data_IF_427742922415
#
_entry.id   IF_427742922415
#
_cell.length_a   1.000
_cell.length_b   1.000
_cell.length_c   1.000
_cell.angle_alpha   90.00
_cell.angle_beta   90.00
_cell.angle_gamma   90.00
#
_symmetry.space_group_name_H-M   'P 1'
#
loop_
_entity.id
_entity.type
_entity.pdbx_description
1 polymer ?
#
# COMPACT_ATOMS: atom_id res chain seq x y z
N UNK A 1 19.55 -16.92 -2.01
CA UNK A 1 19.11 -16.73 -0.76
C UNK A 1 17.91 -17.23 -1.66
N UNK A 2 17.51 -16.16 -2.26
CA UNK A 2 16.05 -16.78 -2.86
C UNK A 2 15.59 -17.87 -3.95
N UNK A 3 16.37 -18.46 -4.14
CA UNK A 3 16.46 -19.86 -4.79
C UNK A 3 16.58 -20.74 -3.61
N UNK A 4 16.64 -20.72 -2.71
CA UNK A 4 16.59 -21.49 -1.33
C UNK A 4 15.04 -21.55 -0.99
N UNK A 5 14.81 -20.31 -0.42
CA UNK A 5 13.67 -20.33 -0.60
C UNK A 5 12.15 -20.62 -0.87
N UNK A 6 12.50 -20.69 -2.13
CA UNK A 6 11.71 -20.93 -3.04
C UNK A 6 11.52 -22.56 -3.06
N UNK A 7 12.88 -22.72 -3.35
CA UNK A 7 12.72 -24.48 -3.32
C UNK A 7 12.18 -24.98 -2.01
N UNK A 8 12.93 -24.64 -0.99
CA UNK A 8 13.09 -25.42 0.19
C UNK A 8 11.83 -24.97 1.20
N UNK A 9 10.90 -23.83 0.78
CA UNK A 9 10.36 -22.93 2.00
C UNK A 9 8.87 -22.74 1.16
N UNK A 10 8.82 -23.22 0.08
CA UNK A 10 7.70 -22.55 -0.89
C UNK A 10 7.03 -21.42 -0.69
N UNK A 11 7.68 -20.44 -0.66
CA UNK A 11 6.85 -18.81 -0.71
C UNK A 11 6.58 -18.73 -1.60
N UNK A 12 5.21 -17.36 -1.34
CA UNK A 12 4.19 -17.21 -2.07
C UNK A 12 4.52 -15.94 -2.80
N UNK A 13 6.07 -15.18 -2.09
CA UNK A 13 5.39 -13.80 -2.04
C UNK A 13 7.43 -13.35 -1.31
N UNK A 14 7.87 -11.88 -2.10
CA UNK A 14 8.97 -11.61 -1.67
C UNK A 14 8.57 -10.41 -0.62
N UNK A 15 8.79 -9.97 0.51
CA UNK A 15 8.95 -8.56 1.21
C UNK A 15 10.37 -7.70 0.79
N UNK A 16 9.98 -6.68 0.56
CA UNK A 16 11.13 -5.84 0.91
C UNK A 16 10.66 -4.46 1.83
N UNK A 17 11.68 -3.80 2.21
CA UNK A 17 12.16 -3.18 3.07
C UNK A 17 12.46 -2.68 2.34
N UNK A 18 12.69 -0.96 1.27
CA UNK A 18 13.29 -0.54 0.88
C UNK A 18 13.92 1.08 1.87
N UNK A 19 13.49 1.35 2.67
CA UNK A 19 13.76 2.02 3.83
C UNK A 19 15.00 1.76 4.96
N UNK A 20 14.28 0.64 5.00
CA UNK A 20 15.46 -0.11 6.60
C UNK A 20 16.54 -0.89 6.21
N UNK A 21 17.54 0.03 6.27
CA UNK A 21 18.86 -0.04 5.32
C UNK A 21 19.57 -1.01 6.36
N UNK A 22 19.97 -2.33 5.78
CA UNK A 22 20.72 -3.18 6.26
C UNK A 22 21.98 -2.13 7.36
N UNK A 23 22.33 -3.16 8.91
CA UNK A 23 23.13 -2.51 9.85
C UNK A 23 24.71 -2.58 9.21
N UNK A 24 24.90 -1.01 9.06
CA UNK A 24 26.33 -0.51 8.56
C UNK A 24 25.73 0.02 7.17
N UNK A 25 24.42 0.09 6.49
CA UNK A 25 24.52 1.24 5.34
C UNK A 25 23.46 2.18 6.05
N UNK A 26 24.06 3.62 5.42
CA UNK A 26 23.53 4.71 5.80
C UNK A 26 22.36 5.31 4.90
N UNK A 27 21.85 4.52 3.70
CA UNK A 27 20.94 4.73 2.63
C UNK A 27 20.05 3.95 2.36
N UNK A 28 18.58 4.03 2.08
CA UNK A 28 17.86 2.60 1.58
C UNK A 28 18.12 2.66 0.07
N UNK A 29 17.10 1.94 -0.40
CA UNK A 29 17.03 1.74 -1.77
C UNK A 29 15.79 1.79 -3.06
N UNK A 30 15.90 2.42 -3.85
CA UNK A 30 15.04 1.93 -4.86
C UNK A 30 14.17 1.15 -5.61
N UNK A 31 13.03 1.04 -5.49
CA UNK A 31 12.02 -0.17 -6.52
C UNK A 31 12.19 -0.51 -8.04
N UNK A 32 12.68 1.12 -8.27
CA UNK A 32 12.60 1.57 -10.41
C UNK A 32 14.39 1.50 -10.03
N UNK A 33 15.38 1.24 -8.82
CA UNK A 33 16.93 1.65 -9.28
C UNK A 33 17.33 0.01 -10.44
N UNK A 34 17.78 -0.29 -11.86
CA UNK A 34 17.71 -0.99 -12.37
C UNK A 34 19.26 -1.85 -11.62
N UNK A 35 20.00 -0.63 -11.26
CA UNK A 35 21.02 -1.26 -10.85
C UNK A 35 21.25 -1.92 -9.85
N UNK A 36 20.21 -1.53 -8.46
CA UNK A 36 20.11 -2.23 -7.13
C UNK A 36 18.93 -3.58 -7.04
N UNK A 37 17.93 -3.28 -7.90
CA UNK A 37 16.63 -3.69 -7.66
C UNK A 37 16.04 -4.46 -8.81
N UNK A 38 16.38 -4.09 -9.76
CA UNK A 38 16.24 -5.53 -10.96
C UNK A 38 16.94 -6.51 -10.92
N UNK A 39 18.27 -6.83 -10.90
CA UNK A 39 18.20 -8.43 -10.31
C UNK A 39 17.49 -9.10 -9.24
N UNK A 40 16.89 -8.68 -8.73
CA UNK A 40 16.04 -9.02 -7.56
C UNK A 40 14.31 -9.40 -8.25
N UNK A 41 14.18 -8.54 -9.05
CA UNK A 41 12.77 -8.48 -9.77
C UNK A 41 12.72 -9.73 -10.64
N UNK A 42 13.93 -9.31 -11.35
CA UNK A 42 13.80 -10.52 -12.74
C UNK A 42 13.84 -12.13 -11.96
N UNK A 43 14.95 -12.03 -10.56
CA UNK A 43 15.21 -13.49 -10.15
C UNK A 43 13.74 -13.46 -9.78
N UNK A 44 12.46 -12.56 -8.86
CA UNK A 44 11.60 -12.87 -8.78
C UNK A 44 10.45 -13.72 -9.84
N UNK A 45 10.63 -13.17 -10.99
CA UNK A 45 9.99 -13.74 -12.30
C UNK A 45 10.83 -14.97 -12.93
N UNK A 46 11.91 -15.25 -12.71
CA UNK A 46 12.48 -16.45 -13.19
C UNK A 46 12.21 -17.41 -12.11
N UNK A 47 11.79 -17.29 -10.94
CA UNK A 47 10.84 -18.37 -10.06
C UNK A 47 9.67 -18.61 -9.87
N UNK A 48 9.04 -17.56 -10.65
CA UNK A 48 7.76 -17.63 -10.81
C UNK A 48 6.72 -17.32 -9.63
N UNK A 49 7.41 -16.60 -8.57
CA UNK A 49 6.91 -15.90 -7.72
C UNK A 49 6.39 -14.73 -7.71
N UNK A 50 5.20 -13.99 -8.48
CA UNK A 50 5.07 -12.47 -8.75
C UNK A 50 5.23 -11.63 -8.07
N UNK A 51 4.77 -11.86 -6.59
CA UNK A 51 4.27 -11.05 -5.08
C UNK A 51 5.47 -10.09 -4.70
N UNK A 52 5.67 -9.53 -4.79
CA UNK A 52 6.39 -8.29 -4.36
C UNK A 52 5.73 -7.85 -3.45
N UNK A 53 5.52 -7.88 -2.22
CA UNK A 53 5.30 -6.87 -1.02
C UNK A 53 6.69 -6.04 -0.41
N UNK A 54 5.87 -4.85 -0.92
CA UNK A 54 7.14 -3.57 -0.51
C UNK A 54 6.60 -2.79 0.57
N UNK A 55 7.19 -2.19 1.76
CA UNK A 55 7.04 -1.00 2.85
C UNK A 55 6.86 -0.26 1.94
N UNK A 56 6.34 0.64 1.68
CA UNK A 56 6.14 2.07 1.13
C UNK A 56 4.95 2.56 1.91
N UNK A 57 5.08 3.15 3.09
CA UNK A 57 4.34 3.98 4.02
C UNK A 57 5.02 3.56 5.51
N UNK A 58 4.19 4.37 6.22
CA UNK A 58 4.73 4.37 7.67
C UNK A 58 7.12 4.16 7.56
N UNK A 59 7.14 5.40 7.51
CA UNK A 59 8.62 5.25 7.07
C UNK A 59 9.80 4.74 8.05
N UNK A 60 10.49 3.57 7.65
CA UNK A 60 11.72 2.68 8.23
C UNK A 60 12.49 3.51 8.01
N UNK A 61 13.68 3.54 8.89
CA UNK A 61 15.29 3.90 8.42
C UNK A 61 15.15 5.54 8.52
N UNK A 62 16.71 6.16 8.18
CA UNK A 62 17.15 7.07 8.56
C UNK A 62 16.80 8.24 7.47
N UNK A 63 16.52 7.39 6.47
CA UNK A 63 15.96 8.02 5.21
C UNK A 63 14.58 8.11 4.99
N UNK A 64 13.61 8.52 5.28
CA UNK A 64 12.10 8.88 5.29
C UNK A 64 11.80 8.32 3.87
N UNK A 65 12.62 8.82 2.35
CA UNK A 65 12.44 9.12 1.79
C UNK A 65 12.40 7.93 1.16
N UNK A 66 12.55 6.27 1.08
CA UNK A 66 12.77 5.58 0.55
C UNK A 66 11.77 4.62 0.65
N UNK A 67 10.63 4.88 1.84
CA UNK A 67 9.54 4.48 2.15
C UNK A 67 8.67 5.00 0.88
N UNK A 68 9.16 6.35 0.57
CA UNK A 68 7.89 6.80 -0.74
C UNK A 68 7.29 5.64 -2.30
N UNK A 69 5.79 5.73 -2.11
CA UNK A 69 5.44 4.43 -3.26
C UNK A 69 5.81 4.78 -4.61
N UNK A 70 6.82 6.44 -4.46
CA UNK A 70 6.77 7.04 -5.73
C UNK A 70 7.33 5.96 -7.45
N UNK A 71 8.41 5.74 -6.93
CA UNK A 71 9.39 4.49 -7.34
C UNK A 71 8.23 3.27 -8.01
N UNK A 72 7.36 2.71 -7.99
CA UNK A 72 6.83 1.84 -8.14
C UNK A 72 5.91 2.39 -9.45
N UNK A 73 5.66 3.46 -9.69
CA UNK A 73 5.19 3.81 -10.84
C UNK A 73 6.13 3.14 -12.13
N UNK A 74 7.54 3.45 -12.15
CA UNK A 74 8.64 2.75 -12.99
C UNK A 74 8.30 1.62 -12.46
N UNK A 75 8.84 1.06 -11.73
CA UNK A 75 9.15 -0.68 -11.58
C UNK A 75 7.81 -1.51 -11.93
N UNK A 76 6.65 -1.04 -11.75
CA UNK A 76 5.19 -1.88 -12.24
C UNK A 76 4.65 -1.53 -13.94
N UNK A 77 5.46 -0.70 -14.77
CA UNK A 77 5.31 -0.31 -15.81
C UNK A 77 7.02 -1.42 -16.42
N UNK A 78 8.25 -1.32 -16.36
CA UNK A 78 8.88 -2.29 -16.66
C UNK A 78 8.85 -3.77 -16.15
N UNK A 79 8.11 -3.57 -15.30
CA UNK A 79 7.74 -5.47 -14.79
C UNK A 79 6.27 -5.64 -14.84
N UNK A 80 5.60 -5.22 -16.04
CA UNK A 80 3.91 -5.93 -15.89
C UNK A 80 3.69 -7.04 -15.42
N UNK A 81 4.95 -8.11 -15.47
CA UNK A 81 4.19 -9.50 -14.41
C UNK A 81 4.45 -9.91 -13.21
N UNK A 82 4.93 -8.86 -12.78
CA UNK A 82 4.97 -8.71 -10.94
C UNK A 82 3.63 -7.98 -10.55
N UNK A 83 3.64 -8.00 -9.29
CA UNK A 83 2.42 -7.79 -8.67
C UNK A 83 3.59 -7.25 -7.31
N UNK A 84 3.07 -5.36 -7.14
CA UNK A 84 3.61 -5.08 -5.85
C UNK A 84 2.31 -4.80 -5.16
N UNK A 85 2.14 -4.96 -4.08
CA UNK A 85 1.84 -5.00 -2.84
C UNK A 85 2.86 -4.31 -1.69
N UNK A 86 1.66 -3.24 -2.04
CA UNK A 86 2.01 -1.63 -1.41
C UNK A 86 1.78 -1.94 0.26
N UNK A 87 2.66 -1.95 1.22
CA UNK A 87 2.17 -2.26 2.66
C UNK A 87 1.91 -0.56 3.11
N UNK A 88 1.01 -0.27 4.10
CA UNK A 88 0.52 0.96 4.16
C UNK A 88 0.01 1.90 3.50
N UNK A 89 0.23 1.27 2.12
CA UNK A 89 -0.62 2.47 1.27
C UNK A 89 -0.04 3.67 0.85
N UNK A 90 0.90 3.70 1.69
CA UNK A 90 1.29 4.88 0.95
C UNK A 90 1.27 6.18 2.09
N UNK A 91 1.28 5.78 3.25
CA UNK A 91 0.28 6.79 4.40
C UNK A 91 2.13 6.81 4.88
N UNK A 92 1.84 8.52 5.11
CA UNK A 92 3.42 8.43 5.69
C UNK A 92 3.41 8.55 7.23
N UNK A 93 2.33 9.17 8.13
CA UNK A 93 2.38 9.17 9.31
C UNK A 93 0.71 9.95 9.39
N UNK A 94 -0.09 9.54 10.51
CA UNK A 94 -1.35 10.22 10.79
C UNK A 94 -1.14 11.48 11.43
N UNK A 95 -0.12 12.00 11.93
CA UNK A 95 0.06 13.22 12.67
C UNK A 95 0.52 14.36 11.80
N UNK A 96 1.19 13.97 10.03
CA UNK A 96 1.46 14.61 9.07
C UNK A 96 0.09 14.82 8.90
N UNK A 97 -0.60 13.58 8.59
CA UNK A 97 -1.91 13.71 7.47
C UNK A 97 -3.45 13.96 8.07
N UNK A 98 -3.21 14.30 9.10
CA UNK A 98 -4.00 15.56 10.37
C UNK A 98 -3.30 16.75 9.82
N UNK A 99 -2.22 17.23 10.22
CA UNK A 99 -2.06 18.80 9.67
C UNK A 99 -2.10 19.19 8.47
N UNK A 100 -2.00 18.53 7.35
CA UNK A 100 -2.17 18.40 6.04
C UNK A 100 -3.55 18.67 5.84
N UNK A 101 -4.18 17.45 6.04
CA UNK A 101 -5.53 17.49 5.80
C UNK A 101 -6.49 18.87 5.59
N UNK A 102 -6.49 18.89 6.89
CA UNK A 102 -7.06 20.24 7.49
C UNK A 102 -6.96 21.80 6.54
N UNK A 103 -5.95 21.25 6.28
CA UNK A 103 -5.24 22.97 5.38
C UNK A 103 -5.33 22.76 3.90
N UNK A 104 -5.20 21.33 3.21
CA UNK A 104 -5.29 21.29 2.17
C UNK A 104 -6.30 20.24 1.36
N UNK A 105 -6.88 19.52 2.04
CA UNK A 105 -7.23 18.22 1.60
C UNK A 105 -6.56 17.04 1.28
N UNK A 106 -5.37 17.06 1.03
CA UNK A 106 -4.50 16.15 1.13
C UNK A 106 -4.00 15.15 2.22
N UNK A 107 -3.92 14.21 1.96
CA UNK A 107 -3.21 13.04 2.51
C UNK A 107 -1.51 13.27 2.05
N UNK A 108 -0.43 13.08 3.26
CA UNK A 108 1.00 13.40 2.41
C UNK A 108 0.87 11.54 1.70
N UNK A 109 2.35 11.84 0.47
CA UNK A 109 2.73 10.61 -0.21
C UNK A 109 1.42 9.89 -0.92
N UNK A 110 -0.15 9.54 -0.17
CA UNK A 110 -1.04 8.62 -0.37
C UNK A 110 -1.63 9.67 -1.82
N UNK A 111 -2.08 10.62 -1.46
CA UNK A 111 -2.66 11.59 -2.38
C UNK A 111 -2.12 11.81 -3.72
N UNK A 112 -0.50 11.94 -3.60
CA UNK A 112 0.55 12.33 -4.59
C UNK A 112 0.66 10.77 -5.28
N UNK A 113 0.43 9.70 -4.67
CA UNK A 113 0.46 8.29 -5.29
C UNK A 113 -0.61 8.19 -5.93
N UNK A 114 -1.40 8.71 -5.69
CA UNK A 114 -2.93 8.55 -6.30
C UNK A 114 -3.41 8.81 -7.41
N UNK A 115 -2.66 9.93 -7.50
CA UNK A 115 -2.57 11.21 -8.72
C UNK A 115 -1.55 10.51 -10.00
N UNK A 116 -0.35 10.19 -9.23
CA UNK A 116 0.64 9.66 -10.50
C UNK A 116 0.18 8.64 -11.06
N UNK A 117 -0.70 7.14 -10.40
CA UNK A 117 -1.36 6.21 -10.69
C UNK A 117 -2.71 6.51 -12.06
N UNK A 118 -3.35 7.30 -10.86
CA UNK A 118 -4.37 7.74 -12.63
C UNK A 118 -3.80 8.63 -13.61
N UNK A 119 -2.58 9.32 -13.27
CA UNK A 119 -2.18 9.47 -15.03
C UNK A 119 -1.12 8.30 -15.59
N UNK A 120 -1.13 7.15 -15.40
CA UNK A 120 -1.24 5.90 -15.64
C UNK A 120 -1.80 4.59 -16.14
N UNK A 121 -2.96 5.11 -16.68
CA UNK A 121 -3.97 4.21 -16.34
C UNK A 121 -3.94 2.56 -16.60
N UNK A 122 -2.83 2.35 -17.79
CA UNK A 122 -2.45 1.37 -17.81
C UNK A 122 -1.31 0.18 -17.01
N UNK A 123 -1.04 0.82 -16.09
CA UNK A 123 -0.70 0.11 -15.00
C UNK A 123 -1.59 -0.36 -13.72
N UNK A 124 -1.55 -1.73 -13.77
CA UNK A 124 -2.86 -2.63 -13.37
C UNK A 124 -2.48 -3.58 -12.08
N UNK A 125 -1.10 -3.64 -11.93
CA UNK A 125 -0.26 -4.64 -11.06
C UNK A 125 0.42 -3.68 -9.86
N UNK A 126 -0.47 -2.97 -9.33
CA UNK A 126 -0.06 -2.33 -8.09
C UNK A 126 -1.53 -2.56 -6.67
N UNK A 127 -1.28 -3.22 -5.80
CA UNK A 127 -2.14 -3.39 -5.10
C UNK A 127 -1.98 -2.82 -3.64
N UNK A 128 -2.92 -1.84 -2.96
CA UNK A 128 -2.98 -0.99 -2.26
C UNK A 128 -3.42 -1.64 -0.75
N UNK A 129 -2.49 -1.87 0.29
CA UNK A 129 -2.82 -2.80 1.79
C UNK A 129 -2.88 -2.15 2.39
N UNK A 130 -3.76 -2.36 3.54
CA UNK A 130 -4.57 -1.35 4.32
C UNK A 130 -3.64 -1.31 5.66
N UNK A 131 -3.69 -2.35 6.61
CA UNK A 131 -2.81 -2.81 7.87
C UNK A 131 -2.92 -1.26 8.80
N UNK A 132 -1.76 -1.34 9.15
CA UNK A 132 -1.51 -0.18 10.17
C UNK A 132 -2.40 1.25 9.91
N UNK A 133 -2.67 1.56 8.45
CA UNK A 133 -3.05 2.65 7.82
C UNK A 133 -4.27 2.46 8.02
N UNK A 134 -5.17 1.45 8.23
CA UNK A 134 -6.53 1.55 8.52
C UNK A 134 -6.64 1.64 9.98
N UNK A 135 -6.18 0.59 10.89
CA UNK A 135 -5.94 1.17 12.11
C UNK A 135 -5.50 2.34 12.56
N UNK A 136 -4.41 3.04 12.32
CA UNK A 136 -3.78 4.10 12.69
C UNK A 136 -5.70 5.12 12.22
N UNK A 137 -5.43 4.98 10.94
CA UNK A 137 -6.75 6.28 10.66
C UNK A 137 -8.26 5.66 11.46
N UNK A 138 -8.66 4.69 11.44
CA UNK A 138 -10.24 4.37 12.01
C UNK A 138 -10.62 4.66 12.86
N UNK A 139 -9.23 5.34 13.75
CA UNK A 139 -9.88 5.23 15.47
C UNK A 139 -9.75 6.77 15.68
N UNK A 140 -8.72 7.04 15.18
CA UNK A 140 -8.63 9.00 15.53
C UNK A 140 -8.70 9.44 14.36
N UNK A 141 -8.82 9.49 13.16
CA UNK A 141 -9.37 10.61 11.92
C UNK A 141 -10.08 9.69 11.12
N UNK A 142 -11.65 9.13 11.62
CA UNK A 142 -12.19 8.26 10.60
C UNK A 142 -12.67 9.39 9.63
N UNK A 143 -12.82 10.71 9.16
CA UNK A 143 -12.99 11.33 8.15
C UNK A 143 -11.27 11.20 6.78
N UNK A 144 -10.68 11.14 7.75
CA UNK A 144 -9.15 11.26 7.06
C UNK A 144 -9.46 9.58 6.57
N UNK A 145 -9.31 8.65 7.29
CA UNK A 145 -9.98 7.24 6.75
C UNK A 145 -10.57 7.02 5.49
N UNK A 146 -11.84 7.88 5.61
CA UNK A 146 -12.55 7.73 4.84
C UNK A 146 -12.39 8.04 3.22
N UNK A 147 -11.41 9.70 3.63
CA UNK A 147 -11.41 10.34 2.44
C UNK A 147 -10.10 9.56 2.15
N UNK A 148 -9.06 8.44 2.48
CA UNK A 148 -7.74 7.98 1.83
C UNK A 148 -8.50 6.49 1.18
N UNK A 149 -9.47 6.09 1.47
CA UNK A 149 -10.07 5.26 0.98
C UNK A 149 -10.98 5.11 -0.31
N UNK A 150 -11.83 6.25 -0.31
CA UNK A 150 -11.86 6.92 -1.79
C UNK A 150 -10.85 7.06 -2.40
N UNK A 151 -9.78 8.03 -2.24
CA UNK A 151 -8.67 7.80 -2.93
C UNK A 151 -7.90 6.43 -3.44
N UNK A 152 -8.05 5.79 -2.62
CA UNK A 152 -7.41 4.73 -3.58
C UNK A 152 -7.79 3.54 -4.16
N UNK A 153 -9.45 3.59 -3.92
CA UNK A 153 -10.33 3.45 -4.57
C UNK A 153 -11.07 3.30 -5.79
N UNK A 154 -10.82 4.82 -6.17
CA UNK A 154 -11.02 5.47 -7.16
C UNK A 154 -9.78 5.52 -8.26
N UNK A 155 -8.39 5.55 -7.36
CA UNK A 155 -7.22 5.55 -8.04
C UNK A 155 -6.47 3.61 -8.74
N UNK A 156 -7.24 3.27 -7.89
CA UNK A 156 -6.73 1.42 -8.10
C UNK A 156 -7.80 0.38 -8.67
N UNK A 157 -9.10 0.84 -8.17
CA UNK A 157 -9.80 -0.09 -8.55
C UNK A 157 -10.20 -0.65 -6.57
N UNK A 158 -11.25 -1.08 -6.39
CA UNK A 158 -11.41 -1.82 -5.24
C UNK A 158 -11.03 -3.28 -4.98
N UNK A 159 -10.71 -3.64 -6.14
CA UNK A 159 -10.32 -5.32 -6.39
C UNK A 159 -8.67 -5.18 -5.97
N UNK A 160 -8.07 -3.95 -5.81
CA UNK A 160 -6.75 -3.65 -5.67
C UNK A 160 -6.03 -2.95 -4.19
N UNK A 161 -6.99 -3.16 -3.71
CA UNK A 161 -7.02 -3.02 -2.36
C UNK A 161 -7.37 -3.87 -1.50
N UNK A 162 -6.33 -4.23 -0.47
CA UNK A 162 -5.93 -5.93 -0.13
C UNK A 162 -6.32 -5.32 1.54
N UNK A 163 -7.17 -6.08 2.32
CA UNK A 163 -7.08 -6.41 3.54
C UNK A 163 -5.61 -6.75 4.48
N UNK A 164 -5.45 -5.87 5.44
CA UNK A 164 -4.21 -6.45 6.46
C UNK A 164 -4.74 -6.05 7.85
N UNK A 165 -4.03 -6.42 8.74
CA UNK A 165 -4.52 -5.57 10.29
C UNK A 165 -3.23 -5.53 10.95
N UNK A 166 -1.72 -5.79 10.50
CA UNK A 166 -0.37 -5.71 11.31
C UNK A 166 -0.67 -6.14 12.32
N UNK A 167 -1.88 -7.12 12.83
CA UNK A 167 -1.67 -7.11 13.97
C UNK A 167 -0.64 -7.54 15.05
N UNK A 168 0.76 -8.21 14.98
CA UNK A 168 2.09 -7.71 15.50
C UNK A 168 2.04 -6.45 16.34
N UNK A 169 1.38 -5.25 16.08
CA UNK A 169 0.98 -3.93 16.78
C UNK A 169 -0.19 -3.84 17.76
N UNK A 170 -1.24 -4.41 16.77
CA UNK A 170 -2.89 -4.48 17.66
C UNK A 170 -3.21 -5.15 18.21
N UNK A 171 -2.59 -6.40 18.48
CA UNK A 171 -2.77 -7.76 18.76
C UNK A 171 -3.78 -8.52 17.96
N UNK A 172 -4.78 -8.98 18.88
CA UNK A 172 -6.54 -9.63 17.74
C UNK A 172 -6.31 -8.53 16.76
N UNK A 173 -7.22 -9.44 15.46
CA UNK A 173 -7.81 -8.73 14.63
C UNK A 173 -8.79 -8.45 14.39
N UNK A 174 -9.39 -9.04 15.44
CA UNK A 174 -10.91 -8.65 15.59
C UNK A 174 -11.52 -7.06 15.26
N UNK A 175 -10.96 -6.44 16.55
CA UNK A 175 -11.51 -4.96 16.49
C UNK A 175 -11.61 -4.71 14.87
N UNK A 176 -10.26 -4.34 14.40
CA UNK A 176 -10.07 -3.74 12.90
C UNK A 176 -11.45 -4.23 12.00
N UNK A 177 -11.38 -5.72 11.77
CA UNK A 177 -12.08 -6.89 11.15
C UNK A 177 -14.10 -5.87 11.63
N UNK A 178 -14.34 -5.57 12.58
CA UNK A 178 -15.24 -4.87 12.70
C UNK A 178 -15.76 -3.71 12.71
N UNK A 179 -14.32 -2.73 12.95
CA UNK A 179 -14.90 -1.46 12.70
C UNK A 179 -14.72 -1.09 10.79
N UNK A 180 -13.95 -2.01 10.31
CA UNK A 180 -14.04 -1.99 8.59
C UNK A 180 -15.77 -2.34 8.72
N UNK A 181 -16.63 -3.81 8.64
CA UNK A 181 -17.57 -3.94 8.45
C UNK A 181 -18.72 -3.24 8.92
N UNK A 182 -18.28 -1.98 9.79
CA UNK A 182 -19.36 -1.05 10.24
C UNK A 182 -19.31 -0.15 9.85
N UNK A 183 -17.88 0.43 9.34
CA UNK A 183 -17.46 1.40 8.12
C UNK A 183 -18.20 2.02 7.22
N UNK A 184 -18.44 3.50 6.62
CA UNK A 184 -18.98 3.99 5.97
C UNK A 184 -18.16 5.39 5.50
N UNK A 185 -17.75 5.63 3.96
CA UNK A 185 -18.04 6.52 3.89
C UNK A 185 -18.93 7.88 4.24
N UNK A 186 -18.62 8.58 4.50
CA UNK A 186 -19.42 10.38 4.69
C UNK A 186 -20.25 10.59 3.62
N UNK A 187 -21.74 10.92 3.58
CA UNK A 187 -22.38 11.27 1.96
C UNK A 187 -21.34 12.53 1.92
N UNK A 188 -21.44 13.46 2.65
CA UNK A 188 -20.91 14.68 2.00
C UNK A 188 -19.61 14.72 0.91
N UNK A 189 -18.23 13.49 1.52
CA UNK A 189 -17.24 12.81 1.20
C UNK A 189 -17.75 12.41 -0.31
N UNK A 190 -18.64 11.30 -0.05
CA UNK A 190 -19.09 10.96 -1.85
C UNK A 190 -19.60 11.51 -2.80
N UNK A 191 -19.96 12.70 -1.91
CA UNK A 191 -20.92 13.58 -3.34
C UNK A 191 -19.67 14.73 -3.60
N UNK A 192 -18.57 15.56 -2.78
CA UNK A 192 -17.82 16.04 -3.05
C UNK A 192 -16.62 15.54 -3.79
N UNK A 193 -16.35 14.21 -3.84
CA UNK A 193 -14.96 14.27 -4.23
C UNK A 193 -15.78 12.74 -5.59
N UNK A 194 -16.87 12.09 -5.69
CA UNK A 194 -17.43 11.49 -6.00
C UNK A 194 -16.85 9.78 -5.73
N UNK A 195 -16.99 9.47 -4.61
CA UNK A 195 -16.25 7.89 -4.19
C UNK A 195 -17.15 7.42 -4.52
N UNK A 196 -16.68 6.12 -4.83
CA UNK A 196 -17.74 4.85 -4.50
C UNK A 196 -17.91 4.90 -3.29
N UNK A 197 -19.28 4.49 -2.53
CA UNK A 197 -19.80 3.71 -1.62
C UNK A 197 -18.86 2.45 -1.08
N UNK A 198 -18.30 2.61 0.41
CA UNK A 198 -18.18 0.93 0.77
C UNK A 198 -19.71 -0.06 0.76
N UNK A 199 -20.36 -0.34 -0.25
CA UNK A 199 -21.09 -1.44 -0.31
C UNK A 199 -20.72 -2.82 0.01
N UNK A 200 -21.46 -3.79 0.63
CA UNK A 200 -21.24 -4.72 0.93
C UNK A 200 -20.51 -5.52 -0.04
N UNK A 201 -20.59 -5.59 -0.97
CA UNK A 201 -20.10 -6.29 -2.26
C UNK A 201 -18.35 -5.88 -2.58
N UNK A 202 -18.40 -3.88 -2.05
CA UNK A 202 -16.75 -3.73 -1.81
C UNK A 202 -15.94 -4.06 -0.99
N UNK A 203 -16.25 -4.24 0.20
CA UNK A 203 -16.01 -4.89 1.11
C UNK A 203 -15.80 -6.22 1.69
N UNK A 204 -16.58 -7.29 0.28
CA UNK A 204 -16.52 -8.55 0.26
C UNK A 204 -15.38 -8.70 -0.76
N UNK A 205 -14.76 -7.99 -1.65
CA UNK A 205 -13.42 -7.41 -2.46
C UNK A 205 -12.26 -7.42 -1.38
N UNK A 206 -12.37 -6.19 -0.82
CA UNK A 206 -11.23 -5.67 0.12
C UNK A 206 -10.67 -6.88 1.06
N UNK A 207 -12.26 -7.68 2.00
CA UNK A 207 -11.48 -8.97 2.58
C UNK A 207 -11.43 -10.06 1.64
N UNK A 208 -11.23 -9.90 0.41
CA UNK A 208 -10.30 -11.49 0.20
C UNK A 208 -11.17 -11.97 -0.69
N UNK A 209 -12.67 -11.75 -0.80
CA UNK A 209 -13.43 -13.03 -1.49
C UNK A 209 -12.57 -12.79 -3.59
N UNK A 210 -12.13 -11.82 -3.74
CA UNK A 210 -11.66 -11.98 -4.83
C UNK A 210 -9.70 -12.05 -4.86
N UNK A 211 -9.19 -12.31 -3.57
CA UNK A 211 -7.46 -11.87 -3.63
C UNK A 211 -7.03 -13.38 -3.94
#
# INVERSE_FOLDING_TARGET
FMDMQASAMKVDAWKAYTGAAPKGFDHGWWMDDEKVTYAMLEKARALKIPRICVHKGLPLGPVVDYNHPRDLIKAAKDFPDLEFLVYHSGLRDAASAEKVFASTGEIPWTTEFCKMKKAEPGIRNIYMELGSTFGQLVTTHPAICAHLLGQIIDAFGADHVLWGTDSIWYGTPQWQIEAFRRFQVPGDLIEKHKYQPLTRDVKEQIFGLKA
#
